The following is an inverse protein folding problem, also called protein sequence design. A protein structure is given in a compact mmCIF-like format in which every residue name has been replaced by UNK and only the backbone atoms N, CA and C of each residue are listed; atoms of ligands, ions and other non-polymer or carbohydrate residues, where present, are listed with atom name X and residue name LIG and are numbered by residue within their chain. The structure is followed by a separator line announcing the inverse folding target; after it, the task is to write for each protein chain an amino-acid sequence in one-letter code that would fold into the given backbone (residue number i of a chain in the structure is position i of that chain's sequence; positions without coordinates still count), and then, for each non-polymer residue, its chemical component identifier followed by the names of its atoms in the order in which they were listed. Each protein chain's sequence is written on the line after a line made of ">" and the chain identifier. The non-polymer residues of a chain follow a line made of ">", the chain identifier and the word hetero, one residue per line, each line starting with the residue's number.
data_IF_913429251286
#
_entry.id   IF_913429251286
#
_cell.length_a   1.000
_cell.length_b   1.000
_cell.length_c   1.000
_cell.angle_alpha   90.00
_cell.angle_beta   90.00
_cell.angle_gamma   90.00
#
_symmetry.space_group_name_H-M   'P 1'
#
loop_
_entity.id
_entity.type
_entity.pdbx_description
1 polymer ?
#
# COMPACT_ATOMS: atom_id res chain seq x y z
N UNK A 1 3.03 6.91 14.75
CA UNK A 1 3.35 5.57 13.69
C UNK A 1 4.46 4.89 15.00
N UNK A 2 3.68 3.60 15.13
CA UNK A 2 4.71 2.90 16.38
C UNK A 2 6.45 2.68 15.91
N UNK A 3 6.88 2.16 16.72
CA UNK A 3 8.67 2.18 16.74
C UNK A 3 8.79 0.66 15.77
N UNK A 4 8.68 -0.64 16.11
CA UNK A 4 8.44 -1.55 14.99
C UNK A 4 8.07 -1.35 13.95
N UNK A 5 6.82 -0.85 13.41
CA UNK A 5 6.79 -0.56 12.05
C UNK A 5 7.53 0.42 11.18
N UNK A 6 8.02 1.63 12.31
CA UNK A 6 8.82 2.60 11.84
C UNK A 6 10.59 1.57 11.13
N UNK A 7 10.78 0.97 12.19
CA UNK A 7 12.30 -0.13 11.91
C UNK A 7 12.09 -1.07 10.86
N UNK A 8 10.64 -1.73 10.77
CA UNK A 8 10.24 -2.57 9.22
C UNK A 8 10.18 -1.57 8.37
N UNK A 9 9.85 -0.74 7.82
CA UNK A 9 9.93 0.63 6.53
C UNK A 9 11.32 1.30 6.38
N UNK A 10 12.07 1.13 7.82
CA UNK A 10 13.59 1.55 6.97
C UNK A 10 14.11 -0.12 6.63
N UNK A 11 13.89 -1.31 7.39
CA UNK A 11 14.50 -2.30 6.38
C UNK A 11 13.88 -2.59 5.28
N UNK A 12 12.90 -2.16 4.53
CA UNK A 12 12.51 -2.44 3.44
C UNK A 12 12.20 -1.31 2.45
N UNK A 13 12.90 0.04 3.29
CA UNK A 13 13.10 1.08 1.81
C UNK A 13 13.26 1.02 0.58
N UNK A 14 14.47 0.17 0.72
CA UNK A 14 14.77 -0.22 -1.11
C UNK A 14 13.88 -0.79 -2.10
N UNK A 15 13.06 -1.67 -1.15
CA UNK A 15 12.13 -2.93 -1.92
C UNK A 15 10.43 -1.90 -2.28
N UNK A 16 10.17 -0.54 -1.21
CA UNK A 16 9.60 0.05 -1.34
C UNK A 16 9.58 0.99 -2.92
N UNK A 17 10.63 1.75 -2.47
CA UNK A 17 11.43 2.67 -3.64
C UNK A 17 11.23 1.91 -4.92
N UNK A 18 11.30 0.83 -5.26
CA UNK A 18 11.86 -0.01 -6.09
C UNK A 18 10.43 -0.24 -7.17
N UNK A 19 9.44 0.49 -5.98
CA UNK A 19 7.40 -0.06 -6.75
C UNK A 19 7.59 0.99 -7.49
N UNK A 20 7.91 2.20 -7.25
CA UNK A 20 7.74 3.33 -8.10
C UNK A 20 7.92 3.39 -9.87
N UNK A 21 6.88 4.10 -10.38
CA UNK A 21 6.79 3.42 -11.69
C UNK A 21 6.41 2.07 -12.06
N UNK A 22 6.52 1.19 -11.43
CA UNK A 22 5.59 0.08 -11.73
C UNK A 22 4.33 -0.22 -11.71
N UNK A 23 3.30 -1.20 -12.45
CA UNK A 23 2.53 -1.66 -12.42
C UNK A 23 2.09 -3.13 -12.34
N UNK A 24 0.29 -3.11 -12.08
CA UNK A 24 0.14 -4.29 -11.82
C UNK A 24 -1.20 -4.38 -12.29
N UNK A 25 -1.39 -5.71 -12.65
CA UNK A 25 -3.09 -6.19 -12.76
C UNK A 25 -3.66 -6.48 -12.40
N UNK A 26 -4.93 -5.59 -11.97
CA UNK A 26 -5.99 -5.98 -10.89
C UNK A 26 -6.84 -7.61 -11.30
N UNK A 27 -6.67 -7.87 -12.01
CA UNK A 27 -6.85 -9.63 -12.23
C UNK A 27 -6.04 -10.43 -11.65
N UNK A 28 -4.89 -10.03 -10.76
CA UNK A 28 -4.16 -11.25 -10.13
C UNK A 28 -4.50 -11.24 -8.41
N UNK A 29 -5.36 -9.96 -8.19
CA UNK A 29 -6.22 -9.80 -6.90
C UNK A 29 -7.93 -9.99 -7.68
N UNK A 30 -8.22 -11.25 -7.56
CA UNK A 30 -9.55 -11.41 -7.50
C UNK A 30 -10.52 -10.91 -6.89
N UNK A 31 -10.36 -10.55 -5.32
CA UNK A 31 -11.09 -9.72 -4.80
C UNK A 31 -10.97 -8.04 -4.86
N UNK A 32 -9.72 -7.80 -5.87
CA UNK A 32 -9.55 -6.54 -6.24
C UNK A 32 -10.19 -5.85 -7.81
N UNK A 33 -10.36 -7.08 -8.82
CA UNK A 33 -10.93 -6.45 -9.96
C UNK A 33 -12.38 -6.63 -9.76
N UNK A 34 -12.82 -7.14 -8.76
CA UNK A 34 -14.33 -7.09 -8.70
C UNK A 34 -14.61 -6.22 -8.14
N UNK A 35 -13.80 -5.24 -7.34
CA UNK A 35 -14.22 -4.23 -6.44
C UNK A 35 -14.13 -3.05 -7.45
N UNK A 36 -13.14 -2.91 -8.36
CA UNK A 36 -12.59 -1.27 -9.18
C UNK A 36 -12.93 -2.03 -10.55
N UNK A 37 -13.08 -0.48 -11.20
CA UNK A 37 -13.01 -0.85 -12.60
C UNK A 37 -11.99 -1.38 -13.56
N UNK A 38 -10.57 -0.44 -13.02
CA UNK A 38 -9.47 -0.70 -13.53
C UNK A 38 -8.63 -1.99 -13.58
N UNK A 39 -7.99 -1.87 -14.78
CA UNK A 39 -7.57 -3.41 -15.36
C UNK A 39 -6.26 -3.44 -14.67
N UNK A 40 -5.54 -2.32 -14.88
CA UNK A 40 -4.36 -1.86 -13.98
C UNK A 40 -3.98 -0.84 -13.04
N UNK A 41 -3.29 -1.03 -12.32
CA UNK A 41 -3.05 -0.02 -11.48
C UNK A 41 -1.70 0.51 -11.62
N UNK A 42 -0.93 1.64 -11.81
CA UNK A 42 -0.12 2.16 -11.49
C UNK A 42 0.64 2.80 -10.24
N UNK A 43 2.18 2.66 -9.38
CA UNK A 43 1.97 2.90 -8.21
C UNK A 43 3.51 4.40 -8.90
N UNK A 44 2.79 5.32 -8.54
CA UNK A 44 2.67 6.93 -8.93
C UNK A 44 3.87 7.43 -8.31
N UNK A 45 3.57 7.18 -7.13
CA UNK A 45 4.64 7.54 -6.13
C UNK A 45 4.72 6.75 -5.02
N UNK A 46 6.29 6.77 -4.02
CA UNK A 46 6.24 5.91 -3.36
C UNK A 46 6.59 7.01 -2.00
N UNK A 47 5.73 7.27 -0.84
CA UNK A 47 6.05 8.47 0.29
C UNK A 47 7.94 8.26 0.80
N UNK A 48 8.05 9.07 0.79
CA UNK A 48 9.18 9.01 1.80
C UNK A 48 9.20 9.28 3.18
N UNK A 49 10.15 8.69 3.86
CA UNK A 49 10.52 8.79 5.05
C UNK A 49 9.88 10.13 5.79
N UNK A 50 10.03 11.39 5.30
CA UNK A 50 9.75 12.39 5.36
C UNK A 50 8.54 12.97 5.45
N UNK A 51 7.43 12.16 4.73
CA UNK A 51 6.48 12.17 4.01
C UNK A 51 5.35 11.40 4.85
N UNK A 52 5.81 10.41 5.38
CA UNK A 52 4.98 8.86 6.19
C UNK A 52 4.14 9.49 7.04
N UNK A 53 4.90 9.88 7.93
CA UNK A 53 4.64 11.29 8.71
C UNK A 53 3.13 11.65 9.23
N UNK A 54 3.41 12.87 7.98
CA UNK A 54 2.10 14.00 7.36
C UNK A 54 1.23 13.01 6.54
N UNK A 55 1.21 12.01 6.01
CA UNK A 55 0.64 11.41 4.75
C UNK A 55 -0.60 10.28 5.81
N UNK A 56 0.41 9.56 6.77
CA UNK A 56 -0.43 9.12 7.83
C UNK A 56 -1.46 10.05 8.88
N UNK A 57 -1.35 11.32 9.07
CA UNK A 57 -1.61 11.94 9.66
C UNK A 57 -3.39 12.05 9.40
N UNK A 58 -2.81 12.23 8.13
CA UNK A 58 -3.98 12.70 6.99
C UNK A 58 -5.10 11.37 6.32
N UNK A 59 -4.63 10.86 6.56
CA UNK A 59 -5.66 9.23 6.75
C UNK A 59 -5.84 8.48 7.79
N UNK A 60 -5.34 8.78 8.75
CA UNK A 60 -5.70 7.70 10.30
C UNK A 60 -7.18 8.05 10.64
N UNK A 61 -8.21 9.30 10.21
CA UNK A 61 -9.57 9.24 10.72
C UNK A 61 -9.91 7.64 9.83
N UNK A 62 -9.15 7.25 8.60
CA UNK A 62 -9.93 6.31 7.51
C UNK A 62 -8.99 5.25 8.11
N UNK A 63 -8.23 4.94 8.02
CA UNK A 63 -7.32 3.71 8.54
C UNK A 63 -6.70 3.07 9.69
N UNK A 64 -6.88 4.30 10.82
CA UNK A 64 -6.38 3.70 12.21
C UNK A 64 -7.18 2.42 12.70
N UNK A 65 -8.18 2.53 12.37
CA UNK A 65 -9.44 1.23 12.82
C UNK A 65 -8.80 0.27 12.09
N UNK A 66 -8.34 -0.01 10.77
CA UNK A 66 -7.94 -0.83 9.93
C UNK A 66 -6.82 -1.35 10.10
N UNK A 67 -5.63 -0.75 10.69
CA UNK A 67 -4.73 -1.01 11.46
C UNK A 67 -3.37 -1.23 10.00
N UNK A 68 -3.75 0.01 9.04
CA UNK A 68 -3.66 0.19 8.05
C UNK A 68 -2.62 1.34 7.97
N UNK A 69 -1.57 1.29 7.06
CA UNK A 69 -0.98 2.91 6.77
C UNK A 69 -0.56 3.36 5.51
N UNK A 70 -0.86 4.46 4.52
CA UNK A 70 -0.31 4.42 3.42
C UNK A 70 1.19 4.64 3.54
N UNK A 71 1.43 4.01 1.97
CA UNK A 71 3.19 3.71 2.02
C UNK A 71 3.24 4.47 0.55
N UNK A 72 2.30 4.32 -0.52
CA UNK A 72 2.15 4.77 -2.31
C UNK A 72 1.15 5.19 -2.58
N UNK A 73 1.21 5.90 -3.70
CA UNK A 73 -0.17 6.54 -4.26
C UNK A 73 -0.18 5.93 -5.63
N UNK A 74 -1.57 5.69 -6.19
CA UNK A 74 -1.44 5.61 -7.26
C UNK A 74 -2.66 6.93 -8.04
N UNK A 75 -2.67 7.08 -9.22
CA UNK A 75 -3.57 8.05 -9.76
C UNK A 75 -4.95 8.13 -9.48
N UNK A 76 -5.57 9.13 -8.51
CA UNK A 76 -6.75 9.47 -8.46
C UNK A 76 -6.91 9.05 -6.65
N UNK A 77 -6.17 9.41 -5.93
CA UNK A 77 -6.08 9.42 -4.58
C UNK A 77 -6.29 7.83 -4.00
N UNK A 78 -6.04 7.40 -4.71
CA UNK A 78 -5.83 5.96 -4.32
C UNK A 78 -4.74 5.18 -3.29
N UNK A 79 -4.82 4.38 -2.32
CA UNK A 79 -3.21 4.34 -1.57
C UNK A 79 -2.75 3.10 -1.55
N UNK A 80 -1.70 2.51 -1.96
CA UNK A 80 -1.17 1.02 -0.98
C UNK A 80 -0.61 1.39 -0.14
N UNK A 81 -1.23 0.48 0.76
CA UNK A 81 -1.18 0.46 2.30
C UNK A 81 -0.49 -0.80 2.64
N UNK A 82 0.07 -0.63 4.11
CA UNK A 82 0.81 -1.93 4.77
C UNK A 82 0.31 -1.95 6.28
N UNK A 83 -0.03 -3.32 6.50
CA UNK A 83 -0.37 -3.25 8.07
C UNK A 83 0.41 -3.03 9.13
N UNK A 84 -0.44 -2.21 10.05
CA UNK A 84 1.00 -1.81 11.33
C UNK A 84 0.84 -2.24 12.55
N UNK A 85 -0.43 -3.48 12.64
CA UNK A 85 -1.18 -4.03 13.93
C UNK A 85 -0.34 -5.01 13.95
N UNK A 86 -0.64 -6.00 15.09
CA UNK A 86 0.37 -7.27 15.49
C UNK A 86 -0.42 -8.26 14.65
N UNK A 87 -2.00 -8.59 14.28
CA UNK A 87 -2.38 -9.25 13.52
C UNK A 87 -2.28 -8.90 11.84
N UNK A 88 -1.91 -8.09 11.05
CA UNK A 88 -1.68 -7.47 9.49
C UNK A 88 -0.40 -7.13 9.43
N UNK A 89 0.75 -7.08 10.54
CA UNK A 89 1.78 -6.73 10.16
C UNK A 89 2.04 -7.23 8.85
N UNK A 90 2.80 -5.80 8.22
CA UNK A 90 3.43 -6.22 6.73
C UNK A 90 2.85 -7.05 5.64
N UNK A 91 1.10 -7.06 6.03
CA UNK A 91 0.26 -7.24 4.67
C UNK A 91 0.22 -6.35 4.06
N UNK A 92 -0.34 -6.27 2.63
CA UNK A 92 -0.29 -4.97 1.54
C UNK A 92 -1.76 -5.23 1.06
N UNK A 93 -1.76 -3.98 1.27
CA UNK A 93 -3.49 -3.45 1.05
C UNK A 93 -3.85 -2.14 0.08
N UNK A 94 -4.73 -2.25 -0.86
CA UNK A 94 -5.03 -1.43 -1.45
C UNK A 94 -6.20 -0.34 -0.84
N UNK A 95 -6.10 0.54 -0.63
CA UNK A 95 -7.53 1.57 -0.14
C UNK A 95 -7.66 2.96 -1.25
N UNK A 96 -9.29 3.08 -0.86
CA UNK A 96 -9.76 4.45 -1.70
C UNK A 96 -10.98 4.15 -0.80
N UNK A 97 -11.35 5.92 -1.07
CA UNK A 97 -12.39 6.10 -0.33
C UNK A 97 -13.59 5.52 -1.05
N UNK A 98 -14.15 5.58 -2.49
CA UNK A 98 -15.33 4.93 -2.64
C UNK A 98 -15.03 3.03 -2.30
N UNK A 99 -13.84 2.80 -3.06
CA UNK A 99 -14.15 1.02 -2.75
C UNK A 99 -13.62 0.58 -1.01
N UNK A 100 -12.86 1.45 -0.29
CA UNK A 100 -12.48 0.78 0.91
C UNK A 100 -11.39 0.08 0.84
N UNK A 101 -11.19 -0.83 1.56
CA UNK A 101 -9.77 -1.37 2.15
C UNK A 101 -9.67 -3.33 1.72
N UNK A 102 -8.88 -3.45 0.50
CA UNK A 102 -9.07 -4.80 -0.03
C UNK A 102 -7.35 -5.16 0.17
N UNK A 103 -7.43 -6.65 0.53
CA UNK A 103 -6.35 -7.04 1.14
C UNK A 103 -5.78 -7.74 -0.14
N UNK A 104 -3.70 -7.72 -0.40
CA UNK A 104 -3.58 -7.87 -1.64
C UNK A 104 -2.60 -8.93 -1.75
N UNK A 105 -1.96 -8.93 -0.45
CA UNK A 105 -0.66 -9.91 -0.36
C UNK A 105 -0.34 -10.09 1.34
N UNK A 106 -0.20 -11.50 1.54
CA UNK A 106 0.48 -11.63 3.46
C UNK A 106 1.89 -10.66 3.26
N UNK A 107 2.71 -10.18 2.24
CA UNK A 107 3.82 -9.43 2.22
C UNK A 107 4.01 -8.43 1.42
N UNK A 108 4.89 -7.43 1.70
CA UNK A 108 5.79 -6.88 0.59
C UNK A 108 6.68 -7.40 -0.69
N UNK A 109 7.44 -8.65 -0.17
CA UNK A 109 7.60 -8.94 -1.05
C UNK A 109 7.04 -9.69 -2.20
N UNK A 110 5.98 -10.77 -1.19
CA UNK A 110 4.90 -11.20 -2.85
C UNK A 110 4.29 -10.00 -3.08
N UNK A 111 3.99 -8.81 -3.11
CA UNK A 111 3.28 -8.50 -3.73
C UNK A 111 4.35 -7.35 -4.57
N UNK A 112 5.48 -7.27 -4.43
CA UNK A 112 6.71 -7.37 -5.39
C UNK A 112 6.80 -7.93 -6.04
N UNK A 113 6.72 -9.27 -6.33
CA UNK A 113 6.50 -10.46 -7.37
C UNK A 113 5.66 -10.22 -8.61
N UNK A 114 4.67 -9.48 -7.57
CA UNK A 114 3.15 -9.12 -8.92
C UNK A 114 3.34 -7.72 -9.81
N UNK A 115 4.41 -6.57 -9.57
CA UNK A 115 4.48 -5.41 -10.05
C UNK A 115 5.42 -5.78 -11.01
N UNK A 116 5.42 -4.92 -12.10
CA UNK A 116 6.24 -5.05 -13.78
C UNK A 116 6.39 -3.57 -13.88
N UNK A 117 7.83 -3.97 -14.65
CA UNK A 117 7.81 -2.35 -14.99
C UNK A 117 6.78 -1.88 -16.23
N UNK A 118 6.21 -0.34 -16.22
CA UNK A 118 5.16 -0.30 -17.09
C UNK A 118 5.81 0.37 -18.48
#
# INVERSE_FOLDING_TARGET
>A
MNKEFREYLELHINELYSLEGKSFKTRIFSSLEKAIPDSTLEITEVFTSDELEQVWKNFDSHTSELGIAPIAEFYGNMVLCLGHERNNFGKVYYFDFDFGCIGLCDSLSEFSAHVQEG
#
